data_IF_260970248171
#
_entry.id   IF_260970248171
#
_cell.length_a   1.000
_cell.length_b   1.000
_cell.length_c   1.000
_cell.angle_alpha   90.00
_cell.angle_beta   90.00
_cell.angle_gamma   90.00
#
_symmetry.space_group_name_H-M   'P 1'
#
loop_
_entity.id
_entity.type
_entity.pdbx_description
1 polymer ?
#
# COMPACT_ATOMS: atom_id res chain seq x y z
N UNK A 1 8.55 -11.51 14.88
CA UNK A 1 8.72 -13.34 14.68
C UNK A 1 7.95 -14.02 15.43
N UNK A 2 8.03 -14.26 16.56
CA UNK A 2 6.50 -15.01 17.14
C UNK A 2 5.67 -15.03 17.06
N UNK A 3 5.00 -13.62 17.26
CA UNK A 3 3.57 -13.70 17.12
C UNK A 3 3.47 -14.08 15.51
N UNK A 4 3.97 -13.69 13.94
CA UNK A 4 3.82 -13.84 13.09
C UNK A 4 3.85 -15.54 12.78
N UNK A 5 4.79 -16.06 13.24
CA UNK A 5 5.43 -17.80 13.37
C UNK A 5 3.42 -17.96 14.08
N UNK A 6 2.84 -17.95 15.07
CA UNK A 6 1.58 -18.04 16.02
C UNK A 6 0.68 -18.16 14.88
N UNK A 7 0.64 -16.96 14.57
CA UNK A 7 -0.94 -16.50 13.60
C UNK A 7 -1.42 -17.64 12.93
N UNK A 8 0.11 -18.21 12.11
CA UNK A 8 -0.66 -18.78 11.02
C UNK A 8 -0.68 -17.92 9.52
N UNK A 9 -1.14 -18.92 8.58
CA UNK A 9 -1.40 -18.62 7.31
C UNK A 9 -3.02 -17.73 7.11
N UNK A 10 -2.95 -17.14 6.43
CA UNK A 10 -4.31 -16.58 5.82
C UNK A 10 -3.99 -15.30 4.92
N UNK A 11 -4.89 -15.60 3.58
CA UNK A 11 -5.24 -15.25 2.09
C UNK A 11 -4.88 -13.57 2.68
N UNK A 12 -5.50 -12.85 3.53
CA UNK A 12 -5.56 -11.25 3.39
C UNK A 12 -4.60 -10.82 4.70
N UNK A 13 -3.52 -11.81 5.26
CA UNK A 13 -2.17 -11.21 6.10
C UNK A 13 -1.43 -11.60 5.12
N UNK A 14 -0.34 -10.91 5.14
CA UNK A 14 1.17 -11.11 5.13
C UNK A 14 1.75 -12.04 5.76
N UNK A 15 1.73 -13.28 5.12
CA UNK A 15 2.38 -14.88 5.79
C UNK A 15 4.14 -14.35 5.27
N UNK A 16 4.19 -15.31 6.93
CA UNK A 16 6.08 -15.24 7.03
C UNK A 16 6.08 -16.55 6.16
N UNK A 17 7.31 -16.54 5.50
CA UNK A 17 7.74 -17.47 4.96
C UNK A 17 9.35 -18.06 5.41
N UNK A 18 9.88 -17.28 6.47
CA UNK A 18 11.22 -17.74 7.39
C UNK A 18 11.63 -16.54 8.16
N UNK A 19 12.83 -16.95 8.49
CA UNK A 19 13.95 -16.02 9.39
C UNK A 19 14.95 -16.32 9.26
N UNK A 20 16.00 -15.28 9.18
CA UNK A 20 17.53 -15.92 9.40
C UNK A 20 17.82 -14.96 10.71
N UNK A 21 18.65 -15.82 11.84
CA UNK A 21 18.18 -15.61 12.81
C UNK A 21 19.46 -16.10 13.66
N UNK A 22 20.79 -16.50 12.96
CA UNK A 22 22.37 -17.16 13.10
C UNK A 22 22.99 -16.41 12.33
N UNK A 23 23.97 -16.04 12.74
CA UNK A 23 25.34 -15.22 12.28
C UNK A 23 25.50 -14.53 11.71
N UNK A 24 24.13 -13.85 12.03
CA UNK A 24 24.05 -12.06 11.06
C UNK A 24 23.12 -11.18 11.71
N UNK A 25 22.18 -9.81 10.93
CA UNK A 25 21.05 -9.39 11.75
C UNK A 25 19.92 -10.17 11.27
N UNK A 26 18.98 -9.83 12.42
CA UNK A 26 17.67 -10.86 12.09
C UNK A 26 17.01 -10.39 10.73
N UNK A 27 16.14 -11.01 10.33
CA UNK A 27 15.87 -11.03 9.04
C UNK A 27 14.64 -11.78 8.71
N UNK A 28 13.38 -10.99 8.78
CA UNK A 28 11.92 -11.75 8.09
C UNK A 28 11.79 -11.68 6.83
N UNK A 29 11.70 -12.81 6.21
CA UNK A 29 10.95 -12.87 4.96
C UNK A 29 9.89 -13.37 4.51
N UNK A 30 8.86 -12.61 4.06
CA UNK A 30 7.93 -13.04 4.02
C UNK A 30 7.09 -12.46 2.30
N UNK A 31 5.93 -13.55 2.33
CA UNK A 31 4.97 -12.86 1.18
C UNK A 31 5.52 -11.47 0.07
N UNK A 32 5.31 -11.32 -0.99
CA UNK A 32 6.03 -10.19 -1.89
C UNK A 32 4.66 -9.73 -2.65
N UNK A 33 4.24 -8.64 -1.72
CA UNK A 33 3.09 -8.27 -2.43
C UNK A 33 3.41 -6.82 -3.71
N UNK A 34 3.37 -7.46 -4.88
CA UNK A 34 3.62 -6.55 -6.41
C UNK A 34 3.00 -5.11 -6.20
N UNK A 35 1.90 -4.67 -6.29
CA UNK A 35 1.27 -3.59 -5.99
C UNK A 35 1.75 -2.82 -5.28
N UNK A 36 2.61 -3.35 -4.01
CA UNK A 36 2.92 -2.17 -2.88
C UNK A 36 1.86 -2.37 -1.98
N UNK A 37 1.35 -0.83 -1.06
CA UNK A 37 0.29 -0.24 -0.44
C UNK A 37 -0.70 0.00 -0.88
N UNK A 38 -1.76 -0.62 -0.46
CA UNK A 38 -3.34 0.11 -0.83
C UNK A 38 -3.19 1.62 -1.17
N UNK A 39 -2.79 2.45 -0.35
CA UNK A 39 -2.95 3.85 -0.40
C UNK A 39 -2.01 4.06 -2.16
N UNK A 40 -1.19 3.96 -1.46
CA UNK A 40 -0.60 4.20 -3.18
C UNK A 40 -1.04 3.65 -4.48
N UNK A 41 -1.47 2.55 -4.00
CA UNK A 41 -1.92 2.14 -5.28
C UNK A 41 -3.61 2.64 -5.25
N UNK A 42 -4.11 2.80 -4.63
CA UNK A 42 -5.45 3.26 -4.83
C UNK A 42 -5.21 5.09 -5.53
N UNK A 43 -4.10 5.96 -4.88
CA UNK A 43 -3.87 7.08 -5.56
C UNK A 43 -3.25 7.02 -7.17
N UNK A 44 -2.45 6.08 -7.39
CA UNK A 44 -2.30 6.59 -9.05
C UNK A 44 -3.49 5.24 -10.01
N UNK A 45 -5.08 4.78 -9.30
CA UNK A 45 -5.95 4.49 -10.05
C UNK A 45 -6.72 5.63 -10.02
N UNK A 46 -7.24 6.83 -8.83
CA UNK A 46 -8.05 7.62 -8.78
C UNK A 46 -7.88 8.43 -10.50
N UNK A 47 -6.61 9.32 -10.80
CA UNK A 47 -7.27 9.87 -11.84
C UNK A 47 -8.24 8.96 -13.05
N UNK A 48 -7.65 7.55 -13.25
CA UNK A 48 -8.62 7.05 -14.05
C UNK A 48 -9.79 7.09 -13.72
N UNK A 49 -10.44 6.65 -12.41
CA UNK A 49 -11.65 6.52 -11.80
C UNK A 49 -12.98 8.12 -11.84
N UNK A 50 -12.15 9.47 -12.00
CA UNK A 50 -12.70 10.30 -11.65
C UNK A 50 -12.72 10.88 -13.91
N UNK A 51 -12.27 10.52 -14.30
CA UNK A 51 -11.89 10.83 -15.81
C UNK A 51 -13.57 10.61 -16.51
N UNK A 52 -14.68 10.30 -16.34
CA UNK A 52 -16.05 10.48 -17.42
C UNK A 52 -16.79 10.91 -16.36
N UNK A 53 -16.93 10.78 -15.29
CA UNK A 53 -18.20 12.24 -14.48
C UNK A 53 -18.27 12.98 -14.10
N UNK A 54 -16.66 13.47 -14.16
CA UNK A 54 -16.75 15.57 -14.11
C UNK A 54 -16.57 16.31 -15.46
N UNK A 55 -16.92 15.98 -16.64
CA UNK A 55 -17.51 16.16 -17.73
C UNK A 55 -18.82 17.72 -17.11
N UNK A 56 -18.00 18.39 -16.12
CA UNK A 56 -18.91 19.64 -16.29
C UNK A 56 -19.39 20.40 -16.67
N UNK A 57 -20.60 19.67 -17.22
CA UNK A 57 -21.46 20.63 -17.77
C UNK A 57 -21.68 21.96 -16.12
N UNK A 58 -21.56 23.00 -17.00
CA UNK A 58 -21.91 24.48 -15.99
C UNK A 58 -22.88 24.44 -15.02
N UNK A 59 -23.08 23.93 -14.02
CA UNK A 59 -23.86 24.50 -13.17
C UNK A 59 -23.39 24.83 -11.72
N UNK A 60 -23.79 26.01 -11.44
CA UNK A 60 -23.31 27.07 -9.91
C UNK A 60 -24.71 26.30 -9.35
N UNK A 61 -24.24 25.79 -8.11
CA UNK A 61 -24.96 25.66 -6.95
C UNK A 61 -25.47 24.17 -6.34
N UNK A 62 -24.61 23.21 -6.31
CA UNK A 62 -25.68 21.87 -4.82
C UNK A 62 -23.65 21.82 -4.38
N UNK A 63 -24.22 22.53 -3.14
CA UNK A 63 -22.74 22.16 -2.26
C UNK A 63 -22.51 20.25 -1.26
N UNK A 64 -22.39 19.54 -2.09
CA UNK A 64 -22.41 18.40 -1.17
C UNK A 64 -21.19 17.39 -1.97
N UNK A 65 -19.96 18.09 -2.32
CA UNK A 65 -18.47 17.93 -2.51
C UNK A 65 -17.77 17.25 -1.03
N UNK A 66 -16.90 16.25 -1.03
CA UNK A 66 -16.45 15.82 0.08
C UNK A 66 -14.97 16.73 -0.01
N UNK A 67 -15.19 18.12 0.64
CA UNK A 67 -13.94 18.45 0.59
C UNK A 67 -12.52 18.30 0.91
N UNK A 68 -12.18 17.06 1.08
CA UNK A 68 -11.03 16.41 1.24
C UNK A 68 -10.11 15.88 -0.06
N UNK A 69 -10.29 16.04 -0.99
CA UNK A 69 -9.89 15.72 -2.50
C UNK A 69 -10.11 17.12 -2.83
N UNK A 70 -8.85 17.63 -2.53
CA UNK A 70 -8.06 19.02 -2.66
C UNK A 70 -7.15 18.21 -3.08
N UNK A 71 -6.77 18.19 -4.95
CA UNK A 71 -5.70 18.03 -5.73
C UNK A 71 -5.47 19.19 -5.92
N UNK A 72 -4.40 19.48 -4.91
CA UNK A 72 -3.22 20.36 -4.88
C UNK A 72 -1.98 19.28 -4.68
N UNK A 73 -1.10 19.21 -5.76
CA UNK A 73 -0.11 18.65 -5.63
C UNK A 73 0.63 19.85 -4.72
N UNK A 74 0.43 19.71 -2.82
CA UNK A 74 1.78 20.34 -2.29
C UNK A 74 2.42 19.02 -1.48
N UNK A 75 3.03 18.21 -1.70
CA UNK A 75 3.79 17.66 -0.28
C UNK A 75 4.10 18.98 0.67
N UNK A 76 3.23 19.65 1.52
CA UNK A 76 3.57 20.18 2.34
C UNK A 76 4.86 18.90 3.35
N UNK A 77 5.88 19.05 3.28
CA UNK A 77 7.24 18.68 4.17
C UNK A 77 6.25 19.23 5.80
N UNK A 78 6.18 18.40 6.43
CA UNK A 78 5.82 18.78 7.65
C UNK A 78 7.27 18.41 8.90
N UNK A 79 7.96 19.47 8.57
CA UNK A 79 9.32 20.07 9.30
C UNK A 79 8.22 20.19 10.76
N UNK A 80 8.00 19.25 11.45
CA UNK A 80 7.76 19.45 13.30
C UNK A 80 9.12 19.14 13.61
N UNK A 81 9.82 19.69 14.09
CA UNK A 81 11.11 19.65 14.78
C UNK A 81 10.68 19.67 16.20
N UNK A 82 11.22 18.10 16.48
CA UNK A 82 11.58 17.49 17.36
C UNK A 82 13.06 16.85 17.27
N UNK A 83 14.12 17.69 17.38
CA UNK A 83 15.45 16.96 17.37
C UNK A 83 16.23 15.69 18.51
N UNK A 84 15.78 14.59 18.11
CA UNK A 84 16.68 13.63 19.21
C UNK A 84 17.47 13.14 18.36
N UNK A 85 19.11 13.16 18.61
CA UNK A 85 20.16 12.38 18.17
C UNK A 85 20.04 11.15 18.47
N UNK A 86 19.55 10.50 17.80
CA UNK A 86 19.56 8.87 17.23
C UNK A 86 20.32 8.44 16.44
N UNK A 87 21.29 7.86 16.33
CA UNK A 87 21.94 7.62 15.24
C UNK A 87 21.45 6.50 14.01
N UNK A 88 21.36 7.76 12.86
CA UNK A 88 20.73 7.25 11.66
C UNK A 88 21.57 6.48 10.84
N UNK A 89 20.51 4.95 10.82
CA UNK A 89 20.81 3.74 10.10
C UNK A 89 19.67 3.25 9.09
N UNK A 90 18.94 4.23 9.20
CA UNK A 90 17.34 4.14 8.48
C UNK A 90 17.08 4.31 7.04
N UNK A 91 17.18 3.26 6.30
CA UNK A 91 17.41 3.80 4.87
C UNK A 91 16.06 3.79 4.45
N UNK A 92 15.15 4.90 4.24
CA UNK A 92 13.75 4.75 2.93
C UNK A 92 13.89 4.03 2.04
N UNK A 93 13.31 3.17 1.83
CA UNK A 93 13.15 1.98 0.79
C UNK A 93 12.40 2.99 -0.61
N UNK A 94 13.16 3.61 -1.42
CA UNK A 94 12.57 3.59 -2.91
C UNK A 94 12.96 2.79 -3.51
N UNK A 95 11.76 3.18 -4.75
CA UNK A 95 11.97 2.79 -5.88
C UNK A 95 13.04 2.19 -6.08
N UNK A 96 13.61 1.53 -7.00
CA UNK A 96 14.83 1.20 -7.80
C UNK A 96 14.54 2.00 -9.27
N UNK A 97 15.32 3.33 -9.50
CA UNK A 97 15.41 3.67 -10.79
C UNK A 97 16.44 3.35 -11.13
N UNK A 98 15.84 2.49 -12.16
CA UNK A 98 17.03 1.40 -12.82
C UNK A 98 17.75 2.10 -14.02
N UNK A 99 18.90 2.80 -13.40
CA UNK A 99 19.55 3.21 -14.65
C UNK A 99 20.87 2.34 -14.94
N UNK A 100 20.00 1.73 -17.04
CA UNK A 100 20.98 1.57 -17.26
C UNK A 100 21.41 0.21 -17.36
N UNK A 101 21.98 -0.88 -17.10
CA UNK A 101 22.84 -1.77 -17.52
C UNK A 101 21.75 -3.12 -18.16
N UNK A 102 22.22 -3.37 -19.26
CA UNK A 102 21.60 -4.26 -20.32
C UNK A 102 21.76 -5.88 -19.48
N UNK A 103 21.01 -6.10 -19.24
CA UNK A 103 20.35 -7.64 -18.97
C UNK A 103 19.32 -8.08 -19.43
N UNK A 104 19.04 -9.21 -20.52
CA UNK A 104 17.51 -9.51 -20.62
C UNK A 104 16.97 -10.41 -19.85
N UNK A 105 16.09 -9.86 -19.31
CA UNK A 105 15.23 -11.02 -18.66
C UNK A 105 13.83 -10.31 -18.81
N UNK A 106 13.13 -11.05 -19.12
CA UNK A 106 11.83 -10.48 -20.07
C UNK A 106 10.94 -10.39 -18.88
N UNK A 107 10.90 -9.39 -17.99
CA UNK A 107 10.10 -8.85 -16.82
C UNK A 107 8.61 -8.28 -17.46
N UNK A 108 8.48 -8.95 -18.84
CA UNK A 108 7.03 -8.61 -19.63
C UNK A 108 5.77 -9.77 -19.15
N UNK A 109 5.59 -9.00 -17.90
CA UNK A 109 4.01 -9.85 -17.82
C UNK A 109 3.19 -8.94 -16.71
N UNK A 110 3.92 -8.29 -15.57
CA UNK A 110 2.92 -7.48 -14.46
C UNK A 110 3.09 -6.13 -15.28
N UNK A 111 3.00 -5.58 -15.66
CA UNK A 111 2.56 -4.04 -16.94
C UNK A 111 0.90 -4.24 -17.12
N UNK A 112 0.62 -5.45 -17.36
CA UNK A 112 -0.83 -5.74 -18.85
C UNK A 112 -1.88 -5.12 -17.89
N UNK A 113 -2.04 -5.37 -16.17
CA UNK A 113 -3.17 -4.92 -15.68
C UNK A 113 -3.48 -3.64 -15.12
N UNK A 114 -2.26 -2.82 -15.59
CA UNK A 114 -2.22 -1.44 -14.63
C UNK A 114 -2.89 -0.18 -16.13
N UNK A 115 -3.58 -0.77 -16.96
CA UNK A 115 -4.42 -0.34 -17.88
C UNK A 115 -6.16 -0.49 -17.54
N UNK A 116 -6.29 -1.42 -16.73
CA UNK A 116 -8.10 -1.70 -16.20
C UNK A 116 -8.63 -0.28 -15.39
N UNK A 117 -9.06 0.39 -15.43
CA UNK A 117 -10.06 1.37 -14.32
C UNK A 117 -10.46 0.32 -13.52
N UNK A 118 -9.97 1.15 -12.12
CA UNK A 118 -10.56 0.33 -10.92
C UNK A 118 -12.32 1.27 -10.61
N UNK A 119 -12.49 0.04 -10.99
CA UNK A 119 -14.21 0.19 -10.10
C UNK A 119 -14.83 -0.16 -9.15
N UNK A 120 -16.29 0.19 -8.78
CA UNK A 120 -16.36 0.25 -7.41
C UNK A 120 -16.49 -1.12 -6.77
N UNK A 121 -16.85 -2.13 -7.81
CA UNK A 121 -16.83 -3.68 -7.35
C UNK A 121 -15.47 -3.66 -6.90
N UNK A 122 -14.07 -3.69 -7.25
CA UNK A 122 -12.96 -3.95 -6.72
C UNK A 122 -12.98 -2.62 -5.43
N UNK A 123 -13.01 -2.02 -5.05
CA UNK A 123 -13.33 -1.25 -3.71
C UNK A 123 -13.93 -1.91 -2.64
N UNK A 124 -15.34 -2.75 -3.06
CA UNK A 124 -15.77 -3.24 -2.28
C UNK A 124 -15.10 -4.62 -2.02
N UNK A 125 -14.36 -5.40 -2.89
CA UNK A 125 -13.33 -6.27 -2.75
C UNK A 125 -11.85 -6.01 -1.88
N UNK A 126 -11.41 -5.11 -1.85
CA UNK A 126 -10.65 -4.68 -0.69
C UNK A 126 -11.35 -4.95 0.73
N UNK A 127 -12.79 -3.85 0.93
CA UNK A 127 -13.12 -3.69 1.78
C UNK A 127 -13.38 -5.32 2.43
N UNK A 128 -13.65 -5.89 1.84
CA UNK A 128 -14.35 -7.74 2.27
C UNK A 128 -13.05 -8.43 2.76
N UNK A 129 -12.47 -8.05 1.49
CA UNK A 129 -10.70 -9.16 2.03
C UNK A 129 -9.72 -8.36 3.35
N UNK A 130 -9.82 -7.31 3.62
CA UNK A 130 -9.42 -6.53 5.16
C UNK A 130 -10.47 -6.87 6.01
N UNK A 131 -11.54 -6.70 5.67
CA UNK A 131 -12.63 -7.62 7.03
C UNK A 131 -12.45 -8.93 7.33
N UNK A 132 -12.28 -9.69 6.17
CA UNK A 132 -11.43 -11.32 6.50
C UNK A 132 -10.18 -11.33 7.26
N UNK A 133 -9.26 -10.63 6.74
CA UNK A 133 -8.03 -10.85 7.46
C UNK A 133 -8.17 -9.98 8.90
N UNK A 134 -9.00 -9.23 9.43
CA UNK A 134 -9.42 -8.47 10.89
C UNK A 134 -9.93 -9.58 11.57
N UNK A 135 -10.95 -10.74 10.92
CA UNK A 135 -11.39 -11.41 11.28
C UNK A 135 -10.59 -12.65 11.89
N UNK A 136 -9.96 -12.70 10.78
CA UNK A 136 -8.76 -14.04 11.48
C UNK A 136 -7.78 -13.53 12.64
N UNK A 137 -7.58 -12.41 12.25
CA UNK A 137 -6.62 -11.64 13.40
C UNK A 137 -7.25 -11.61 14.99
N UNK A 138 -8.76 -11.76 15.01
CA UNK A 138 -9.46 -11.26 16.01
C UNK A 138 -9.85 -12.65 16.40
N UNK A 139 -9.99 -13.76 15.26
CA UNK A 139 -10.28 -15.09 15.91
C UNK A 139 -8.65 -15.83 16.44
N UNK A 140 -7.22 -15.49 16.53
CA UNK A 140 -6.55 -15.25 17.14
C UNK A 140 -5.73 -14.75 18.44
N UNK A 141 -6.98 -13.89 18.80
CA UNK A 141 -7.00 -12.91 19.65
C UNK A 141 -5.34 -11.74 19.43
N UNK A 142 -5.64 -11.52 18.31
CA UNK A 142 -4.48 -10.38 17.80
C UNK A 142 -4.90 -9.42 17.95
N UNK A 143 -4.40 -8.61 18.25
CA UNK A 143 -5.21 -6.99 18.21
C UNK A 143 -3.94 -6.17 16.94
N UNK A 144 -4.28 -5.52 15.91
CA UNK A 144 -3.50 -4.93 15.19
C UNK A 144 -3.28 -3.50 15.39
N UNK A 145 -3.66 -3.10 15.93
CA UNK A 145 -3.13 -1.47 16.87
C UNK A 145 -3.22 -0.63 15.84
N UNK A 146 -3.00 -0.72 14.93
CA UNK A 146 -2.36 0.41 13.88
C UNK A 146 -2.98 0.31 12.38
N UNK A 147 -3.84 -0.31 12.35
CA UNK A 147 -5.20 -0.02 11.09
C UNK A 147 -5.18 1.12 10.38
N UNK A 148 -4.76 1.04 9.24
CA UNK A 148 -4.54 2.39 8.48
C UNK A 148 -4.99 2.48 6.54
#
# INVERSE_FOLDING_TARGET
>A
LKIMSHLGQHENIVNLLGACTHGGPVLVITEYCCYGDLLNFLRRKAEAMLGPSLSVGQDPEAGAGYKNIHLEKKYVRRDSGFSSQGVDTYVEMRPVSTSSSNDSFSEQDMDKEDGRPLELRDLLHFSSQVAQGMAFLASKNCIHRDVA
#
